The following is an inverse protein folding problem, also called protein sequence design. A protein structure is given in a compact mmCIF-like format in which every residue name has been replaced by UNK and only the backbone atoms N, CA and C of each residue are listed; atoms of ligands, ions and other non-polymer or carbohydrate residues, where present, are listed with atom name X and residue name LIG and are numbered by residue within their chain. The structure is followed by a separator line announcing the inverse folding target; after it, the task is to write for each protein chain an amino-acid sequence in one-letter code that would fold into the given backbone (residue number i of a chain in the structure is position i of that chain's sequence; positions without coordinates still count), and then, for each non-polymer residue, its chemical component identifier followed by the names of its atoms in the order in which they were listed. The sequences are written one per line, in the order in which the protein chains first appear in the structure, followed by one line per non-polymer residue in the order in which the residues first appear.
data_IF_227727308641
#
_entry.id   IF_227727308641
#
_cell.length_a   1.000
_cell.length_b   1.000
_cell.length_c   1.000
_cell.angle_alpha   90.00
_cell.angle_beta   90.00
_cell.angle_gamma   90.00
#
_symmetry.space_group_name_H-M   'P 1'
#
loop_
_entity.id
_entity.type
_entity.pdbx_description
1 polymer ?
#
# COMPACT_ATOMS: atom_id res chain seq x y z
N UNK A 1 -12.59 35.28 -20.13
CA UNK A 1 -11.95 35.28 -18.84
C UNK A 1 -13.21 35.40 -18.08
N UNK A 2 -13.24 34.21 -16.98
CA UNK A 2 -14.52 33.72 -16.03
C UNK A 2 -13.16 33.50 -15.08
N UNK A 3 -13.53 34.53 -13.78
CA UNK A 3 -12.44 34.12 -12.60
C UNK A 3 -12.94 32.57 -11.58
N UNK A 4 -11.70 31.97 -12.16
CA UNK A 4 -11.40 30.99 -10.57
C UNK A 4 -11.47 31.19 -9.30
N UNK A 5 -12.64 31.15 -8.53
CA UNK A 5 -12.51 31.48 -7.00
C UNK A 5 -11.76 30.09 -6.95
N UNK A 6 -10.68 30.10 -6.25
CA UNK A 6 -10.25 29.47 -5.21
C UNK A 6 -11.11 29.25 -4.18
N UNK A 7 -11.70 27.74 -4.41
CA UNK A 7 -12.33 27.50 -3.15
C UNK A 7 -11.14 26.66 -2.26
N UNK A 8 -10.71 27.37 -1.13
CA UNK A 8 -9.89 27.09 -0.17
C UNK A 8 -10.56 25.54 0.61
N UNK A 9 -9.36 24.55 0.18
CA UNK A 9 -8.95 23.35 0.32
C UNK A 9 -8.82 23.36 1.62
N UNK A 10 -9.92 23.46 1.91
CA UNK A 10 -10.03 23.42 3.97
C UNK A 10 -9.11 22.09 4.32
N UNK A 11 -7.88 21.71 4.79
CA UNK A 11 -6.96 20.49 5.43
C UNK A 11 -8.28 19.81 5.44
N UNK A 12 -8.36 18.82 5.29
CA UNK A 12 -9.12 17.64 5.52
C UNK A 12 -8.17 16.86 6.88
N UNK A 13 -8.79 17.41 7.66
CA UNK A 13 -7.98 17.19 9.01
C UNK A 13 -7.76 15.60 8.66
N UNK A 14 -7.31 14.75 9.12
CA UNK A 14 -7.01 13.09 8.92
C UNK A 14 -7.72 12.77 10.44
N UNK A 15 -8.63 11.54 10.07
CA UNK A 15 -9.07 11.15 10.78
C UNK A 15 -8.15 10.73 12.27
N UNK A 16 -8.65 11.26 13.47
CA UNK A 16 -7.65 10.58 14.66
C UNK A 16 -7.46 9.25 14.42
N UNK A 17 -5.82 8.94 14.05
CA UNK A 17 -5.60 7.55 14.18
C UNK A 17 -5.67 6.85 15.49
N UNK A 18 -6.85 6.07 14.92
CA UNK A 18 -7.58 5.19 15.87
C UNK A 18 -6.25 4.19 16.00
N UNK A 19 -6.07 3.99 18.10
CA UNK A 19 -4.67 3.68 18.12
C UNK A 19 -4.50 2.12 18.05
N UNK A 20 -2.91 2.34 17.48
CA UNK A 20 -2.47 1.31 16.90
C UNK A 20 -2.83 -0.41 17.12
N UNK A 21 -3.57 -0.35 18.59
CA UNK A 21 -3.87 -1.31 18.99
C UNK A 21 -2.79 -2.38 20.02
N UNK A 22 -2.03 -1.66 19.72
CA UNK A 22 -0.30 -2.23 20.55
C UNK A 22 -0.31 -1.40 22.09
N UNK A 23 0.25 -2.48 23.23
CA UNK A 23 0.54 -1.95 24.19
C UNK A 23 1.00 -1.00 24.35
N UNK A 24 1.36 -0.41 25.71
CA UNK A 24 2.48 0.47 25.69
C UNK A 24 3.88 -0.03 25.33
N UNK A 25 3.87 -1.18 26.19
CA UNK A 25 5.23 -2.54 25.72
C UNK A 25 5.39 -2.29 24.30
N UNK A 26 4.30 -2.93 23.97
CA UNK A 26 4.53 -3.30 22.47
C UNK A 26 4.97 -1.64 21.86
N UNK A 27 4.55 -1.00 21.71
CA UNK A 27 4.68 0.29 21.02
C UNK A 27 6.38 0.88 21.56
N UNK A 28 7.05 0.89 23.03
CA UNK A 28 8.27 1.28 23.09
C UNK A 28 9.25 0.02 22.36
N UNK A 29 8.75 -0.97 22.19
CA UNK A 29 9.44 -1.77 21.87
C UNK A 29 9.65 -1.49 20.04
N UNK A 30 8.66 -1.63 19.46
CA UNK A 30 8.23 -1.02 18.15
C UNK A 30 9.33 0.40 17.63
N UNK A 31 8.88 1.53 18.13
CA UNK A 31 10.00 2.63 18.15
C UNK A 31 11.21 2.11 18.31
N UNK A 32 11.50 1.66 19.29
CA UNK A 32 13.15 0.88 19.32
C UNK A 32 13.79 0.50 18.19
N UNK A 33 13.10 -0.46 17.94
CA UNK A 33 13.15 -1.99 16.42
C UNK A 33 12.91 -0.23 15.39
N UNK A 34 12.46 0.18 15.35
CA UNK A 34 12.25 1.35 13.91
C UNK A 34 13.21 2.37 14.37
N UNK A 35 13.47 2.88 15.22
CA UNK A 35 15.27 3.83 15.68
C UNK A 35 16.62 2.76 15.00
N UNK A 36 16.53 2.00 15.67
CA UNK A 36 17.51 0.80 15.24
C UNK A 36 17.36 0.71 13.69
N UNK A 37 16.38 0.52 12.94
CA UNK A 37 16.25 -0.27 11.70
C UNK A 37 16.46 0.49 10.42
N UNK A 38 16.32 2.12 11.21
CA UNK A 38 16.44 3.10 10.05
C UNK A 38 17.62 4.12 10.56
N UNK A 39 18.14 3.59 11.55
CA UNK A 39 19.61 4.40 12.47
C UNK A 39 19.43 5.23 12.58
N UNK A 40 18.27 6.04 12.73
CA UNK A 40 18.26 7.47 13.16
C UNK A 40 17.15 7.60 14.76
N UNK A 41 16.46 8.41 15.02
CA UNK A 41 15.75 9.13 16.17
C UNK A 41 14.31 8.38 15.89
N UNK A 42 13.58 7.31 16.37
CA UNK A 42 11.98 7.07 15.94
C UNK A 42 11.14 7.78 16.88
N UNK A 43 10.35 9.04 16.94
CA UNK A 43 9.61 9.30 17.73
C UNK A 43 8.38 8.10 17.98
N UNK A 44 7.64 8.23 19.29
CA UNK A 44 6.65 7.81 19.52
C UNK A 44 5.80 7.17 18.34
N UNK A 45 5.52 8.35 17.16
CA UNK A 45 4.26 8.61 16.48
C UNK A 45 4.34 7.83 15.44
N UNK A 46 5.85 6.86 15.50
CA UNK A 46 5.40 6.35 14.30
C UNK A 46 4.47 5.04 14.25
N UNK A 47 4.53 4.41 16.00
CA UNK A 47 3.62 3.46 16.04
C UNK A 47 1.84 4.06 15.69
N UNK A 48 1.54 4.96 15.24
CA UNK A 48 0.19 5.80 14.99
C UNK A 48 0.40 5.48 13.44
N UNK A 49 1.21 6.46 12.70
CA UNK A 49 1.61 5.74 11.59
C UNK A 49 1.79 4.24 10.90
N UNK A 50 1.49 3.75 11.71
CA UNK A 50 1.56 1.45 11.68
C UNK A 50 0.34 1.38 11.52
N UNK A 51 -0.70 2.29 12.24
CA UNK A 51 -2.08 1.74 12.61
C UNK A 51 -3.17 1.33 11.92
N UNK A 52 -3.03 2.07 10.29
CA UNK A 52 -3.86 1.25 9.51
C UNK A 52 -3.64 0.11 8.98
N UNK A 53 -2.13 -0.34 8.96
CA UNK A 53 -1.93 -1.25 8.38
C UNK A 53 -1.99 -2.17 9.16
N UNK A 54 -1.26 -2.46 10.81
CA UNK A 54 -2.10 -3.17 11.58
C UNK A 54 -4.07 -3.46 11.59
N UNK A 55 -4.17 -2.57 11.41
CA UNK A 55 -6.41 -2.42 11.51
C UNK A 55 -6.56 -3.65 10.33
N UNK A 56 -5.69 -3.73 9.11
CA UNK A 56 -6.12 -5.34 8.64
C UNK A 56 -5.52 -6.13 8.28
N UNK A 57 -4.37 -6.65 9.48
CA UNK A 57 -3.67 -7.90 9.49
C UNK A 57 -5.09 -8.68 10.00
N UNK A 58 -4.83 -10.16 9.46
CA UNK A 58 -5.40 -11.17 10.21
C UNK A 58 -5.37 -11.43 11.51
N UNK A 59 -6.68 -11.68 12.57
CA UNK A 59 -6.27 -12.15 13.80
C UNK A 59 -4.83 -12.84 14.32
N UNK A 60 -4.71 -13.75 13.43
CA UNK A 60 -3.64 -14.73 13.67
C UNK A 60 -1.73 -13.86 13.24
N UNK A 61 -2.28 -13.13 12.67
CA UNK A 61 -0.93 -12.15 11.75
C UNK A 61 -0.59 -10.98 13.00
N UNK A 62 -1.51 -10.21 13.65
CA UNK A 62 -1.73 -9.95 15.33
C UNK A 62 -1.18 -9.93 16.13
N UNK A 63 -1.42 -11.97 16.48
CA UNK A 63 -1.19 -12.37 17.65
C UNK A 63 0.69 -12.93 17.41
N UNK A 64 0.92 -12.77 15.79
CA UNK A 64 2.27 -13.40 15.33
C UNK A 64 3.14 -11.92 16.02
N UNK A 65 2.91 -10.82 15.56
CA UNK A 65 3.20 -9.61 15.64
C UNK A 65 3.44 -9.29 17.07
N UNK A 66 2.41 -9.63 17.95
CA UNK A 66 2.50 -8.94 19.62
C UNK A 66 3.88 -10.04 20.22
N UNK A 67 3.41 -10.99 19.57
CA UNK A 67 4.71 -12.09 20.06
C UNK A 67 6.05 -12.06 19.69
N UNK A 68 6.04 -11.33 18.68
CA UNK A 68 7.35 -11.56 17.99
C UNK A 68 7.90 -10.21 18.96
N UNK A 69 7.32 -8.75 18.94
CA UNK A 69 7.33 -7.71 19.94
C UNK A 69 8.31 -8.70 21.21
N UNK A 70 7.31 -8.80 21.74
CA UNK A 70 7.69 -9.39 23.02
C UNK A 70 8.89 -10.03 23.21
N UNK A 71 8.88 -10.98 22.00
CA UNK A 71 10.06 -12.15 21.99
C UNK A 71 11.51 -11.13 21.72
N UNK A 72 11.37 -10.31 21.24
CA UNK A 72 12.53 -9.24 21.06
C UNK A 72 12.91 -8.36 22.37
N UNK A 73 11.84 -8.09 22.76
CA UNK A 73 11.70 -7.31 24.24
C UNK A 73 12.66 -8.21 25.36
N UNK A 74 12.48 -9.10 25.32
CA UNK A 74 12.80 -10.41 26.74
C UNK A 74 14.42 -10.78 25.81
N UNK A 75 14.60 -10.62 24.42
CA UNK A 75 15.66 -11.70 23.88
C UNK A 75 17.22 -11.44 24.22
N UNK A 76 17.46 -10.08 24.63
CA UNK A 76 18.87 -9.53 25.06
C UNK A 76 18.97 -10.47 26.19
N UNK A 77 17.80 -10.20 27.19
CA UNK A 77 18.27 -11.15 28.24
C UNK A 77 19.20 -12.85 28.37
N UNK A 78 18.42 -13.29 26.84
CA UNK A 78 18.49 -14.70 26.75
C UNK A 78 20.17 -14.44 26.45
N UNK A 79 21.11 -13.38 25.74
CA UNK A 79 21.92 -13.71 25.21
C UNK A 79 22.84 -12.89 26.21
N UNK A 80 22.69 -13.20 27.42
CA UNK A 80 23.31 -12.37 28.62
C UNK A 80 23.85 -10.89 28.73
N UNK A 81 22.66 -10.00 27.66
CA UNK A 81 22.97 -8.72 28.12
C UNK A 81 22.06 -8.22 29.28
N UNK A 82 22.21 -7.81 30.04
CA UNK A 82 21.48 -7.07 31.63
C UNK A 82 20.28 -6.25 31.32
N UNK A 83 19.66 -6.17 29.94
CA UNK A 83 19.09 -4.93 29.65
C UNK A 83 18.20 -5.50 28.76
N UNK A 84 16.59 -5.18 28.75
CA UNK A 84 15.73 -5.28 27.41
C UNK A 84 15.91 -4.41 26.49
N UNK A 85 15.36 -4.75 25.18
CA UNK A 85 15.87 -4.68 24.16
C UNK A 85 15.97 -2.82 23.47
N UNK A 86 14.25 -2.56 24.20
CA UNK A 86 14.14 -0.85 24.06
C UNK A 86 15.04 -0.06 24.79
N UNK A 87 16.00 -0.89 26.12
CA UNK A 87 16.76 0.02 26.54
C UNK A 87 18.12 -0.04 26.27
N UNK A 88 18.68 -0.69 25.09
CA UNK A 88 19.44 -1.21 24.45
C UNK A 88 20.36 0.27 24.02
N UNK A 89 21.65 0.74 23.84
CA UNK A 89 22.32 1.67 23.21
C UNK A 89 21.92 1.12 21.58
N UNK A 90 21.74 2.27 20.55
CA UNK A 90 21.56 2.22 19.37
C UNK A 90 22.44 1.12 18.63
N UNK A 91 23.79 1.02 19.18
CA UNK A 91 24.71 0.36 18.27
C UNK A 91 24.29 -1.39 18.64
N UNK A 92 24.32 -1.22 20.02
CA UNK A 92 23.54 -3.15 20.61
C UNK A 92 22.52 -3.05 19.94
N UNK A 93 21.45 -2.53 19.42
CA UNK A 93 20.41 -2.56 19.24
C UNK A 93 20.22 -3.25 17.54
N UNK A 94 20.95 -2.26 16.79
CA UNK A 94 21.62 -2.62 15.25
C UNK A 94 21.85 -3.88 15.30
N UNK A 95 23.11 -3.98 15.86
CA UNK A 95 23.71 -5.25 16.43
C UNK A 95 23.17 -6.80 16.53
N UNK A 96 21.70 -6.86 17.41
CA UNK A 96 21.02 -7.55 17.54
C UNK A 96 20.25 -7.73 16.69
N UNK A 97 19.22 -6.94 16.11
CA UNK A 97 18.83 -7.09 14.71
C UNK A 97 19.51 -7.33 13.71
N UNK A 98 20.81 -6.97 12.99
CA UNK A 98 21.21 -7.78 12.22
C UNK A 98 21.60 -8.97 12.78
N UNK A 99 22.06 -9.37 14.10
CA UNK A 99 22.14 -10.83 14.26
C UNK A 99 20.78 -11.75 14.13
N UNK A 100 19.75 -11.36 14.09
CA UNK A 100 18.60 -11.92 13.65
C UNK A 100 18.05 -12.24 12.75
N UNK A 101 18.52 -10.83 11.88
CA UNK A 101 18.78 -11.07 10.23
C UNK A 101 19.44 -11.68 9.51
N UNK A 102 20.54 -12.46 9.85
CA UNK A 102 21.97 -13.22 9.44
C UNK A 102 21.54 -14.35 10.23
N UNK A 103 20.05 -14.86 11.07
CA UNK A 103 19.70 -16.05 11.76
C UNK A 103 19.85 -17.14 10.77
N UNK A 104 20.73 -18.23 10.97
CA UNK A 104 20.33 -18.98 10.74
C UNK A 104 18.72 -20.00 10.46
N UNK A 105 18.32 -19.30 11.98
CA UNK A 105 16.47 -19.84 11.93
C UNK A 105 15.75 -18.82 10.57
N UNK A 106 15.02 -19.56 10.02
CA UNK A 106 14.13 -18.96 8.86
C UNK A 106 13.08 -18.07 9.56
N UNK A 107 12.23 -18.31 10.66
CA UNK A 107 11.44 -18.01 11.65
C UNK A 107 12.21 -15.92 12.35
N UNK A 108 13.09 -16.35 12.31
CA UNK A 108 13.95 -15.09 12.66
C UNK A 108 13.89 -14.34 11.92
N UNK A 109 14.81 -14.04 10.44
CA UNK A 109 15.00 -13.68 9.12
C UNK A 109 13.95 -13.40 8.66
N UNK A 110 12.52 -13.88 8.97
CA UNK A 110 11.27 -13.45 8.46
C UNK A 110 10.70 -12.23 9.15
N UNK A 111 10.95 -12.38 10.10
CA UNK A 111 10.04 -11.59 11.66
C UNK A 111 10.62 -10.42 11.51
N UNK A 112 12.48 -10.16 11.19
CA UNK A 112 12.92 -9.06 11.12
C UNK A 112 12.60 -8.83 9.97
N UNK A 113 12.54 -9.34 8.90
CA UNK A 113 12.07 -8.52 7.41
C UNK A 113 10.69 -8.30 7.75
N UNK A 114 9.87 -8.76 8.31
CA UNK A 114 8.17 -8.13 8.36
C UNK A 114 8.73 -6.60 9.15
N UNK A 115 9.25 -6.71 10.29
CA UNK A 115 9.44 -5.39 11.15
C UNK A 115 10.36 -4.21 9.90
N UNK A 116 11.01 -4.52 9.58
CA UNK A 116 11.93 -3.61 8.84
C UNK A 116 10.68 -3.49 7.91
N UNK A 117 9.81 -4.09 7.26
CA UNK A 117 8.60 -3.09 5.93
C UNK A 117 8.16 -2.79 6.65
N UNK A 118 7.76 -2.95 8.22
CA UNK A 118 6.74 -2.05 8.39
C UNK A 118 7.19 -0.78 9.39
N UNK A 119 8.20 -1.22 10.16
CA UNK A 119 9.27 0.42 10.39
C UNK A 119 9.54 1.06 9.93
N UNK A 120 10.03 0.51 8.09
CA UNK A 120 10.34 1.77 7.27
C UNK A 120 9.02 2.18 6.46
N UNK A 121 7.95 1.75 6.43
CA UNK A 121 6.76 2.37 6.00
C UNK A 121 6.36 3.16 6.67
N UNK A 122 6.38 3.24 8.40
CA UNK A 122 5.57 4.03 9.18
C UNK A 122 6.29 5.07 9.65
N UNK A 123 7.88 4.80 9.65
CA UNK A 123 9.23 6.04 9.39
C UNK A 123 9.02 7.07 8.45
N UNK A 124 9.17 6.32 7.02
CA UNK A 124 9.03 7.30 5.80
C UNK A 124 7.96 7.75 5.06
N UNK A 125 6.76 6.92 5.67
CA UNK A 125 5.45 7.67 5.04
C UNK A 125 5.13 8.62 6.27
N UNK A 126 5.57 9.37 6.60
CA UNK A 126 5.35 10.23 7.52
C UNK A 126 6.05 11.71 7.46
N UNK A 127 5.33 12.53 6.66
CA UNK A 127 5.70 13.86 6.53
C UNK A 127 7.20 14.44 7.36
N UNK A 128 6.90 14.24 8.67
CA UNK A 128 7.95 14.65 9.28
C UNK A 128 9.46 14.64 9.39
N UNK A 129 9.45 13.13 8.68
CA UNK A 129 10.80 12.20 8.46
C UNK A 129 11.24 12.52 6.38
N UNK A 130 10.73 13.33 6.12
CA UNK A 130 11.01 13.68 4.45
C UNK A 130 12.07 14.48 4.55
N UNK A 131 12.00 15.82 5.37
CA UNK A 131 13.32 16.47 5.42
C UNK A 131 14.93 15.90 5.61
N UNK A 132 14.38 15.06 6.58
CA UNK A 132 15.78 14.31 6.96
C UNK A 132 16.20 13.69 6.33
N UNK A 133 15.40 13.08 5.58
CA UNK A 133 16.11 12.42 4.21
C UNK A 133 16.25 12.89 2.72
N UNK A 134 16.11 14.23 3.18
CA UNK A 134 16.08 14.67 1.57
C UNK A 134 15.43 14.49 0.78
N UNK A 135 13.79 13.92 0.99
CA UNK A 135 12.95 13.98 0.50
C UNK A 135 11.89 15.21 0.31
N UNK A 136 11.92 15.77 -0.82
CA UNK A 136 11.39 17.38 -0.83
C UNK A 136 9.68 16.66 -0.92
N UNK A 137 8.78 15.44 -0.86
CA UNK A 137 8.13 15.24 -0.59
C UNK A 137 6.95 15.40 -1.97
N UNK A 138 5.96 14.49 -2.07
CA UNK A 138 5.26 14.46 -3.38
C UNK A 138 5.39 15.30 -4.27
N UNK A 139 5.30 14.67 -5.81
CA UNK A 139 5.87 16.06 -6.63
C UNK A 139 4.40 16.04 -7.33
N UNK A 140 3.46 15.46 -6.91
CA UNK A 140 2.81 15.66 -7.78
C UNK A 140 2.10 17.30 -7.60
N UNK A 141 1.00 18.12 -8.29
CA UNK A 141 0.81 19.40 -8.18
C UNK A 141 1.90 20.44 -8.30
N UNK A 142 3.43 20.09 -7.89
CA UNK A 142 4.62 20.78 -8.00
C UNK A 142 5.31 20.68 -9.28
N UNK A 143 5.08 19.70 -10.17
CA UNK A 143 5.49 19.84 -11.77
C UNK A 143 4.03 19.79 -12.59
N UNK A 144 4.14 20.27 -13.30
CA UNK A 144 3.14 20.37 -14.57
C UNK A 144 3.63 19.24 -15.44
N UNK A 145 3.14 17.79 -14.87
CA UNK A 145 3.01 16.67 -15.69
C UNK A 145 1.64 16.88 -16.33
N UNK A 146 1.92 17.05 -17.47
CA UNK A 146 0.54 16.88 -18.80
C UNK A 146 -0.25 15.55 -18.08
N UNK A 147 -1.14 15.19 -17.13
CA UNK A 147 -1.80 14.27 -16.85
C UNK A 147 -3.09 14.47 -18.64
N UNK A 148 -2.34 13.53 -19.04
CA UNK A 148 -3.31 12.98 -20.47
C UNK A 148 -4.91 13.14 -20.11
N UNK A 149 -6.03 13.58 -20.52
CA UNK A 149 -7.50 12.93 -20.26
C UNK A 149 -7.92 11.47 -20.12
N UNK A 150 -8.10 10.93 -18.91
CA UNK A 150 -8.63 9.70 -19.14
C UNK A 150 -9.95 9.76 -19.95
N UNK A 151 -9.31 8.18 -20.99
CA UNK A 151 -9.67 8.13 -21.77
C UNK A 151 -11.56 8.20 -21.65
N UNK A 152 -12.42 8.40 -22.08
CA UNK A 152 -13.80 8.11 -21.81
C UNK A 152 -13.96 6.72 -22.03
N UNK A 153 -14.18 6.00 -21.46
CA UNK A 153 -14.30 4.49 -21.68
C UNK A 153 -15.71 4.51 -21.72
N UNK A 154 -16.59 5.27 -22.48
CA UNK A 154 -17.83 5.06 -22.56
C UNK A 154 -17.53 5.37 -24.34
N UNK A 155 -16.76 5.93 -24.73
CA UNK A 155 -16.40 6.16 -26.12
C UNK A 155 -15.99 5.02 -26.77
N UNK A 156 -16.40 4.26 -27.72
CA UNK A 156 -15.90 2.91 -27.98
C UNK A 156 -15.29 3.65 -29.44
N UNK A 157 -13.72 2.91 -29.57
CA UNK A 157 -12.78 3.81 -30.57
C UNK A 157 -13.37 2.78 -31.62
N UNK A 158 -12.80 3.57 -32.75
CA UNK A 158 -12.95 3.27 -34.57
C UNK A 158 -12.87 1.98 -34.16
N UNK A 159 -13.37 1.05 -34.94
CA UNK A 159 -13.39 -0.27 -35.19
C UNK A 159 -12.13 -0.10 -36.13
N UNK A 160 -10.83 -1.39 -35.96
CA UNK A 160 -10.20 -1.63 -37.12
C UNK A 160 -10.83 -2.60 -37.94
N UNK A 161 -10.72 -2.47 -39.14
CA UNK A 161 -11.11 -2.36 -40.56
C UNK A 161 -11.33 -4.35 -40.64
N UNK A 162 -11.93 -4.49 -39.75
CA UNK A 162 -13.09 -6.39 -39.73
C UNK A 162 -12.72 -6.84 -38.53
N UNK A 163 -14.30 -7.18 -38.15
CA UNK A 163 -15.15 -7.84 -37.82
C UNK A 163 -16.47 -7.44 -37.10
N UNK A 164 -17.85 -8.70 -37.01
CA UNK A 164 -18.73 -7.93 -36.83
C UNK A 164 -18.55 -7.67 -35.04
N UNK A 165 -18.91 -6.99 -34.31
CA UNK A 165 -18.72 -6.63 -33.11
C UNK A 165 -19.97 -7.29 -32.45
N UNK A 166 -19.66 -8.80 -31.56
CA UNK A 166 -20.55 -9.09 -30.83
C UNK A 166 -21.42 -8.09 -29.81
N UNK A 167 -22.61 -7.93 -29.57
CA UNK A 167 -23.42 -7.13 -28.34
C UNK A 167 -22.76 -7.19 -27.07
N UNK A 168 -22.55 -6.22 -26.72
CA UNK A 168 -22.09 -6.77 -25.55
C UNK A 168 -22.51 -7.51 -24.68
N UNK A 169 -22.49 -8.07 -23.68
CA UNK A 169 -23.35 -9.16 -23.15
C UNK A 169 -24.12 -8.18 -21.87
N UNK A 170 -25.19 -8.80 -22.03
CA UNK A 170 -26.65 -8.01 -21.27
C UNK A 170 -26.17 -7.81 -19.74
N UNK A 171 -25.70 -6.87 -19.00
CA UNK A 171 -25.95 -6.61 -18.08
C UNK A 171 -24.24 -5.61 -17.37
N UNK A 172 -23.45 -5.88 -19.18
CA UNK A 172 -22.07 -4.58 -18.76
C UNK A 172 -22.28 -3.53 -19.49
N UNK A 173 -22.04 -2.14 -18.23
CA UNK A 173 -21.71 -1.25 -18.91
C UNK A 173 -20.81 -1.13 -20.34
N UNK A 174 -20.88 -0.42 -21.43
CA UNK A 174 -19.41 -0.04 -22.16
C UNK A 174 -18.63 0.69 -21.63
N UNK A 175 -17.03 -0.27 -21.79
CA UNK A 175 -15.92 0.61 -21.50
C UNK A 175 -15.82 -0.52 -19.57
N UNK A 176 -16.07 0.16 -18.45
CA UNK A 176 -16.10 -0.09 -17.08
C UNK A 176 -17.37 -0.36 -16.56
N UNK A 177 -17.42 -1.52 -16.27
CA UNK A 177 -18.72 -1.90 -15.05
C UNK A 177 -17.87 -2.18 -13.43
N UNK A 178 -18.19 -1.12 -12.92
CA UNK A 178 -17.72 -1.60 -10.96
C UNK A 178 -18.56 -2.93 -10.69
N UNK A 179 -17.63 -3.78 -10.24
CA UNK A 179 -18.13 -5.28 -9.54
C UNK A 179 -19.84 -4.49 -8.31
N UNK A 180 -19.52 -3.42 -7.67
CA UNK A 180 -20.23 -3.33 -6.46
C UNK A 180 -21.43 -2.68 -6.87
N UNK A 181 -21.63 -2.78 -8.54
CA UNK A 181 -22.96 -2.03 -8.74
C UNK A 181 -23.99 -3.48 -9.37
N UNK A 182 -23.07 -4.25 -9.55
CA UNK A 182 -23.85 -6.04 -9.46
C UNK A 182 -24.40 -6.62 -9.11
N UNK A 183 -25.59 -6.48 -9.40
CA UNK A 183 -26.39 -7.22 -7.97
C UNK A 183 -26.88 -8.91 -8.61
N UNK A 184 -26.25 -9.36 -9.27
CA UNK A 184 -26.22 -10.96 -9.52
C UNK A 184 -24.92 -11.32 -10.49
N UNK A 185 -24.91 -12.89 -10.33
CA UNK A 185 -24.31 -13.21 -11.66
C UNK A 185 -24.51 -12.58 -13.12
N UNK A 186 -22.99 -12.51 -13.83
CA UNK A 186 -23.18 -12.09 -15.03
C UNK A 186 -22.80 -13.67 -15.53
N UNK A 187 -23.31 -13.83 -17.01
CA UNK A 187 -22.51 -14.49 -18.06
C UNK A 187 -22.21 -13.69 -19.39
N UNK A 188 -21.16 -13.71 -19.52
CA UNK A 188 -20.44 -13.15 -20.47
C UNK A 188 -19.49 -13.93 -21.45
N UNK A 189 -19.99 -13.90 -23.06
CA UNK A 189 -19.55 -14.55 -23.83
C UNK A 189 -18.16 -13.82 -24.39
N UNK A 190 -16.81 -14.08 -24.49
CA UNK A 190 -15.52 -13.58 -24.89
C UNK A 190 -14.78 -14.57 -25.91
N UNK A 191 -14.09 -13.88 -27.04
CA UNK A 191 -12.71 -14.84 -26.95
C UNK A 191 -11.95 -15.16 -26.35
N UNK A 192 -11.80 -13.94 -25.11
CA UNK A 192 -10.65 -13.96 -24.13
C UNK A 192 -11.21 -13.65 -22.92
N UNK A 193 -10.64 -13.90 -21.77
CA UNK A 193 -11.41 -13.25 -20.55
C UNK A 193 -9.50 -13.00 -19.94
N UNK A 194 -9.59 -11.79 -19.81
CA UNK A 194 -8.39 -11.04 -18.53
C UNK A 194 -8.73 -11.09 -17.18
N UNK A 195 -7.85 -11.86 -16.26
CA UNK A 195 -7.80 -11.93 -15.14
C UNK A 195 -6.82 -10.70 -14.83
N UNK A 196 -7.23 -9.60 -13.87
CA UNK A 196 -6.21 -8.62 -13.54
C UNK A 196 -5.88 -7.65 -14.30
N UNK A 197 -6.41 -6.43 -14.11
CA UNK A 197 -6.22 -5.09 -14.96
C UNK A 197 -4.63 -4.36 -14.77
N UNK A 198 -3.65 -5.19 -13.62
CA UNK A 198 -2.36 -4.53 -13.60
C UNK A 198 -1.79 -4.38 -15.19
N UNK A 199 -0.38 -3.71 -14.70
CA UNK A 199 0.69 -3.27 -15.76
C UNK A 199 0.63 -4.53 -17.28
N UNK A 200 1.07 -5.78 -16.77
CA UNK A 200 0.57 -6.72 -17.97
C UNK A 200 -0.89 -7.04 -18.15
N UNK A 201 -1.85 -7.38 -17.52
CA UNK A 201 -3.31 -7.58 -18.17
C UNK A 201 -3.95 -6.29 -19.12
N UNK A 202 -3.97 -5.02 -18.41
CA UNK A 202 -4.10 -4.16 -19.04
C UNK A 202 -3.42 -3.84 -20.98
N UNK A 203 -1.96 -3.98 -20.64
CA UNK A 203 -1.03 -4.10 -21.60
C UNK A 203 -2.12 -5.39 -22.96
N UNK A 204 -2.04 -6.41 -22.26
CA UNK A 204 -2.67 -7.70 -23.23
C UNK A 204 -3.97 -7.38 -23.50
N UNK A 205 -5.25 -6.78 -22.62
CA UNK A 205 -6.40 -6.44 -22.98
C UNK A 205 -6.61 -5.01 -24.23
N UNK A 206 -5.71 -4.34 -23.91
CA UNK A 206 -5.43 -3.37 -25.31
C UNK A 206 -4.65 -3.97 -26.34
N UNK A 207 -3.59 -4.77 -26.65
CA UNK A 207 -3.19 -5.72 -28.11
C UNK A 207 -4.21 -6.23 -28.44
N UNK A 208 -5.24 -7.27 -27.39
CA UNK A 208 -6.20 -8.23 -27.75
C UNK A 208 -7.62 -7.26 -28.51
N UNK A 209 -8.03 -6.25 -27.82
CA UNK A 209 -8.90 -5.48 -28.77
C UNK A 209 -8.34 -4.91 -29.98
N UNK A 210 -7.23 -4.24 -30.16
CA UNK A 210 -6.94 -3.98 -31.23
C UNK A 210 -6.77 -4.80 -32.50
N UNK A 211 -6.35 -6.16 -32.15
CA UNK A 211 -6.08 -7.25 -32.99
C UNK A 211 -7.91 -7.64 -32.94
N UNK A 212 -8.91 -7.23 -32.80
CA UNK A 212 -10.04 -7.19 -33.29
C UNK A 212 -10.95 -8.61 -32.47
N UNK A 213 -10.14 -8.96 -31.15
CA UNK A 213 -11.15 -10.30 -30.14
C UNK A 213 -12.05 -9.21 -29.08
N UNK A 214 -13.00 -9.99 -29.32
CA UNK A 214 -14.06 -9.40 -28.47
C UNK A 214 -13.02 -10.30 -26.56
N UNK A 215 -12.40 -9.06 -26.14
CA UNK A 215 -11.68 -9.71 -24.75
C UNK A 215 -12.63 -8.66 -23.52
N UNK A 216 -13.06 -9.46 -22.68
CA UNK A 216 -13.23 -8.93 -21.40
C UNK A 216 -12.09 -8.52 -20.11
N UNK A 217 -12.26 -8.00 -19.23
CA UNK A 217 -11.07 -8.53 -18.15
C UNK A 217 -12.19 -8.39 -16.59
N UNK A 218 -11.56 -8.98 -16.05
CA UNK A 218 -12.01 -9.08 -14.60
C UNK A 218 -11.25 -8.71 -13.35
N UNK A 219 -10.95 -7.55 -12.48
CA UNK A 219 -10.60 -7.14 -11.77
C UNK A 219 -10.68 -6.99 -10.52
N UNK A 220 -9.83 -7.46 -8.75
CA UNK A 220 -10.25 -7.65 -8.02
C UNK A 220 -10.36 -6.32 -6.86
N UNK A 221 -9.42 -5.53 -6.95
CA UNK A 221 -9.30 -3.81 -6.94
C UNK A 221 -10.10 -3.26 -7.24
N UNK A 222 -10.47 -2.00 -6.76
CA UNK A 222 -11.07 -0.42 -7.05
C UNK A 222 -10.99 -0.25 -8.11
N UNK A 223 -11.76 0.75 -8.77
CA UNK A 223 -11.42 1.56 -10.22
C UNK A 223 -10.67 3.18 -9.31
N UNK A 224 -9.72 3.14 -9.42
CA UNK A 224 -9.06 4.45 -9.26
C UNK A 224 -8.18 4.60 -10.61
N UNK A 225 -8.20 6.38 -10.75
CA UNK A 225 -8.01 6.91 -11.64
C UNK A 225 -6.58 8.01 -11.26
N UNK A 226 -6.16 8.68 -12.56
CA UNK A 226 -4.72 9.38 -11.55
C UNK A 226 -5.12 10.16 -10.95
N UNK A 227 -6.66 10.98 -11.17
CA UNK A 227 -6.62 12.07 -9.81
C UNK A 227 -6.69 11.05 -8.75
N UNK A 228 -7.31 10.44 -8.21
CA UNK A 228 -7.14 9.79 -6.75
C UNK A 228 -5.65 9.10 -6.07
N UNK A 229 -4.95 9.96 -6.81
CA UNK A 229 -3.83 9.38 -6.42
C UNK A 229 -2.12 10.50 -6.03
N UNK A 230 -2.15 10.15 -4.52
CA UNK A 230 -1.89 11.20 -3.50
C UNK A 230 -0.30 11.15 -3.06
N UNK A 231 0.41 10.05 -4.65
CA UNK A 231 1.41 10.13 -3.85
C UNK A 231 2.49 9.92 -2.08
N UNK A 232 1.24 9.50 -1.57
CA UNK A 232 1.44 9.22 -0.23
C UNK A 232 1.10 7.75 0.44
N UNK A 233 2.47 7.08 0.39
CA UNK A 233 2.61 5.79 0.53
C UNK A 233 1.40 5.17 1.75
N UNK A 234 0.93 5.85 2.69
CA UNK A 234 0.47 5.66 3.87
C UNK A 234 -1.28 5.41 3.46
N UNK A 235 -1.43 6.34 2.31
CA UNK A 235 -2.76 6.20 2.00
C UNK A 235 -3.06 4.95 0.57
N UNK A 236 -1.99 5.49 -0.20
CA UNK A 236 -2.35 4.63 -1.24
C UNK A 236 -1.62 3.38 -1.70
N UNK A 237 -0.87 2.66 -0.24
CA UNK A 237 -0.63 1.14 -0.06
C UNK A 237 -1.68 0.36 -0.06
N UNK A 238 -2.54 0.75 1.07
CA UNK A 238 -4.00 -0.23 1.15
C UNK A 238 -5.25 0.47 0.04
N UNK A 239 -4.66 1.18 -0.69
CA UNK A 239 -5.82 1.03 -2.32
C UNK A 239 -5.22 0.24 -2.96
N UNK A 240 -4.13 0.52 -3.60
CA UNK A 240 -3.36 -0.39 -4.83
C UNK A 240 -3.11 -1.81 -4.66
N UNK A 241 -2.67 -1.98 -3.28
CA UNK A 241 -2.44 -3.25 -3.10
C UNK A 241 -3.28 -4.49 -2.20
N UNK A 242 -3.65 -5.58 -2.68
CA UNK A 242 -4.78 -6.39 -2.13
C UNK A 242 -4.19 -6.72 -0.66
N UNK A 243 -3.14 -7.21 -1.08
CA UNK A 243 -1.84 -7.61 0.16
C UNK A 243 -1.40 -6.80 1.19
N UNK A 244 -1.73 -5.11 1.14
CA UNK A 244 -1.28 -4.45 1.73
C UNK A 244 -1.80 -3.79 3.19
#
# INVERSE_FOLDING_TARGET
MRSFRSQELTSRESPPLRSSGLTPLERRVFTAVTAALVGASAPETVCDAAAPFLARLRPADHLMLRLLLRMLEAGPLLARRPRLFSQLPRQEAEAYLRSWAESRLAPRRRGIAALRALAMLAYYGREEAWKEVGYDGPWLERRPVQLLPAPDLREVPPAPPRTPRPRLAAGLAPGLTQGRLVDRDLRIRADVCVIGTGAGGAAALARLAEGGFTAVAVEAGGYSTAADYTQRELEMLPLLYQEA
#
